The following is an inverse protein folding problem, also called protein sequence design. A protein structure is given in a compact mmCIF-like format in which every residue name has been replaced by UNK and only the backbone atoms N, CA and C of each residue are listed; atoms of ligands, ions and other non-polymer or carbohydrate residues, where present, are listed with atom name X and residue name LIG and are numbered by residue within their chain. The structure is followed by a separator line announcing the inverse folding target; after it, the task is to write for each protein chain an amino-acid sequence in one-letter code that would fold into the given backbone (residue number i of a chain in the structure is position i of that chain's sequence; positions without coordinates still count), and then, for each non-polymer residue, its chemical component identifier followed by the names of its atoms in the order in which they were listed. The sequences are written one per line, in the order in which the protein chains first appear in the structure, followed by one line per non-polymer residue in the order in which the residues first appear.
data_IF_473820839163
#
_entry.id   IF_473820839163
#
_cell.length_a   1.000
_cell.length_b   1.000
_cell.length_c   1.000
_cell.angle_alpha   90.00
_cell.angle_beta   90.00
_cell.angle_gamma   90.00
#
_symmetry.space_group_name_H-M   'P 1'
#
loop_
_entity.id
_entity.type
_entity.pdbx_description
1 polymer ?
#
# COMPACT_ATOMS: atom_id res chain seq x y z
N UNK A 1 -11.71 -34.11 77.67
CA UNK A 1 -10.66 -33.01 77.42
C UNK A 1 -10.86 -32.63 75.88
N UNK A 2 -10.98 -31.55 75.83
CA UNK A 2 -10.76 -29.66 75.58
C UNK A 2 -9.15 -30.09 74.87
N UNK A 3 -9.41 -28.31 74.47
CA UNK A 3 -8.07 -28.17 73.21
C UNK A 3 -8.67 -28.56 71.65
N UNK A 4 -8.76 -27.65 70.84
CA UNK A 4 -8.93 -26.66 70.65
C UNK A 4 -7.79 -26.11 70.00
N UNK A 5 -7.25 -26.04 68.89
CA UNK A 5 -6.40 -24.79 68.43
C UNK A 5 -7.00 -24.16 66.69
N UNK A 6 -7.21 -22.81 66.48
CA UNK A 6 -7.53 -21.97 65.44
C UNK A 6 -6.40 -21.80 64.62
N UNK A 7 -6.75 -21.57 63.48
CA UNK A 7 -5.33 -20.72 62.44
C UNK A 7 -4.71 -21.24 61.53
N UNK A 8 -5.41 -21.34 59.75
CA UNK A 8 -4.88 -19.97 59.21
C UNK A 8 -5.25 -20.15 57.86
N UNK A 9 -6.00 -18.95 57.51
CA UNK A 9 -6.65 -18.80 56.21
C UNK A 9 -5.30 -18.51 55.36
N UNK A 10 -6.33 -19.41 53.53
CA UNK A 10 -5.01 -19.01 52.92
C UNK A 10 -5.77 -18.96 51.81
N UNK A 11 -6.35 -18.51 51.36
CA UNK A 11 -7.06 -18.07 49.99
C UNK A 11 -6.12 -17.28 49.16
N UNK A 12 -5.91 -18.03 48.27
CA UNK A 12 -5.18 -17.52 47.24
C UNK A 12 -5.67 -17.01 46.02
N UNK A 13 -5.70 -16.39 46.15
CA UNK A 13 -6.30 -15.03 44.89
C UNK A 13 -5.22 -14.95 44.39
N UNK A 14 -5.48 -16.06 42.88
CA UNK A 14 -4.95 -15.74 41.71
C UNK A 14 -5.26 -14.80 41.33
N UNK A 15 -4.88 -13.64 41.50
CA UNK A 15 -4.94 -12.27 40.66
C UNK A 15 -3.84 -12.25 39.76
N UNK A 16 -4.65 -13.43 38.51
CA UNK A 16 -3.75 -13.26 37.10
C UNK A 16 -3.76 -11.84 36.69
N UNK A 17 -2.44 -11.14 36.58
CA UNK A 17 -2.03 -10.21 35.69
C UNK A 17 -2.49 -10.45 34.27
N UNK A 18 -3.46 -10.06 33.78
CA UNK A 18 -3.47 -9.88 32.47
C UNK A 18 -2.41 -8.57 32.20
N UNK A 19 -1.59 -9.15 31.82
CA UNK A 19 -0.45 -8.32 30.79
C UNK A 19 -1.33 -8.41 29.23
N UNK A 20 -2.34 -7.44 29.48
CA UNK A 20 -2.53 -6.45 27.89
C UNK A 20 -1.31 -6.26 27.28
N UNK A 21 -0.31 -7.32 26.39
CA UNK A 21 0.03 -6.82 25.45
C UNK A 21 -0.29 -5.50 24.77
N UNK A 22 -0.39 -4.55 25.20
CA UNK A 22 -0.44 -3.53 23.98
C UNK A 22 0.45 -3.73 23.13
N UNK A 23 -0.27 -3.75 21.76
CA UNK A 23 0.73 -4.32 20.61
C UNK A 23 1.37 -2.92 20.33
N UNK A 24 2.31 -3.42 20.79
CA UNK A 24 3.91 -2.17 20.89
C UNK A 24 3.45 -1.33 19.69
N UNK A 25 3.16 -0.91 19.35
CA UNK A 25 3.78 0.88 18.00
C UNK A 25 5.20 0.84 18.59
N UNK A 26 5.58 -0.20 17.40
CA UNK A 26 7.48 0.42 17.16
C UNK A 26 7.73 1.79 17.18
N UNK A 27 8.19 2.32 17.58
CA UNK A 27 8.15 3.95 17.15
C UNK A 27 9.17 3.37 15.68
N UNK A 28 8.21 4.86 15.01
CA UNK A 28 8.86 4.80 13.22
C UNK A 28 10.31 5.61 13.26
N UNK A 29 10.98 4.38 12.51
CA UNK A 29 12.39 4.68 12.80
C UNK A 29 12.63 6.05 11.57
N UNK A 30 13.72 7.07 12.55
CA UNK A 30 13.85 8.05 12.06
C UNK A 30 14.82 8.43 10.34
N UNK A 31 13.77 9.64 9.81
CA UNK A 31 13.98 9.63 8.38
C UNK A 31 15.23 8.66 7.99
N UNK A 32 16.38 9.46 8.11
CA UNK A 32 17.65 9.23 8.16
C UNK A 32 17.68 6.97 8.14
N UNK A 33 17.56 6.56 9.31
CA UNK A 33 17.47 4.72 9.39
C UNK A 33 16.20 4.40 8.44
N UNK A 34 15.31 5.21 8.39
CA UNK A 34 14.34 4.54 7.35
C UNK A 34 14.55 4.83 5.62
N UNK A 35 15.44 5.46 5.46
CA UNK A 35 15.70 5.15 3.62
C UNK A 35 16.85 4.49 3.60
N UNK A 36 17.53 3.93 4.89
CA UNK A 36 18.54 3.06 4.92
C UNK A 36 18.09 1.59 4.82
N UNK A 37 16.87 1.47 5.42
CA UNK A 37 16.15 0.49 5.49
C UNK A 37 15.47 0.03 4.29
N UNK A 38 14.82 1.20 3.98
CA UNK A 38 14.50 1.05 2.41
C UNK A 38 15.29 0.75 1.26
N UNK A 39 16.49 1.43 1.22
CA UNK A 39 17.88 0.92 0.23
C UNK A 39 17.95 -0.87 0.25
N UNK A 40 17.88 -1.09 1.75
CA UNK A 40 18.44 -2.73 2.34
C UNK A 40 17.48 -3.32 1.84
N UNK A 41 15.94 -2.99 1.46
CA UNK A 41 14.90 -3.68 2.03
C UNK A 41 14.46 -3.92 0.73
N UNK A 42 12.66 -3.93 0.90
CA UNK A 42 11.93 -3.78 0.09
C UNK A 42 10.52 -2.82 -0.21
N UNK A 43 10.54 -1.90 -1.66
CA UNK A 43 9.36 -1.69 -1.85
C UNK A 43 8.10 -2.42 -2.23
N UNK A 44 6.77 -2.22 -1.31
CA UNK A 44 5.78 -3.14 -1.89
C UNK A 44 4.79 -1.95 -2.52
N UNK A 45 4.74 -2.01 -3.43
CA UNK A 45 3.84 -1.00 -4.52
C UNK A 45 2.23 -1.71 -4.55
N UNK A 46 1.24 -0.83 -4.06
CA UNK A 46 0.34 -0.81 -3.54
C UNK A 46 -0.49 -0.82 -4.88
N UNK A 47 -0.91 -1.07 -5.81
CA UNK A 47 -1.66 -1.12 -7.24
C UNK A 47 -3.74 -0.71 -6.85
N UNK A 48 -3.87 0.03 -7.22
CA UNK A 48 -5.28 0.01 -7.28
C UNK A 48 -6.15 -1.21 -7.49
N UNK A 49 -7.60 -1.39 -7.45
CA UNK A 49 -8.04 -2.64 -7.90
C UNK A 49 -9.60 -1.84 -8.49
N UNK A 50 -9.94 -0.96 -8.23
CA UNK A 50 -11.31 -0.20 -8.24
C UNK A 50 -11.93 -1.49 -7.81
N UNK A 51 -11.95 -2.61 -6.81
CA UNK A 51 -12.85 -3.42 -6.95
C UNK A 51 -14.44 -3.65 -6.38
N UNK A 52 -14.31 -2.69 -5.36
CA UNK A 52 -15.43 -1.86 -4.81
C UNK A 52 -16.76 -1.74 -5.58
N UNK A 53 -16.04 -0.25 -6.55
CA UNK A 53 -16.66 0.37 -7.98
C UNK A 53 -17.16 -0.81 -9.09
N UNK A 54 -16.08 -1.34 -9.32
CA UNK A 54 -16.57 -2.91 -10.49
C UNK A 54 -17.52 -3.68 -9.18
N UNK A 55 -17.60 -4.16 -8.53
CA UNK A 55 -18.81 -4.85 -7.45
C UNK A 55 -20.14 -4.02 -7.70
N UNK A 56 -20.40 -2.52 -6.99
CA UNK A 56 -21.13 -1.62 -7.31
C UNK A 56 -22.05 -2.32 -8.62
N UNK A 57 -20.98 -1.81 -9.54
CA UNK A 57 -21.50 -1.36 -11.28
C UNK A 57 -21.96 -2.97 -11.46
N UNK A 58 -21.61 -3.47 -11.20
CA UNK A 58 -21.96 -5.21 -11.48
C UNK A 58 -23.53 -5.57 -11.02
N UNK A 59 -23.25 -5.31 -9.56
CA UNK A 59 -24.23 -5.43 -8.74
C UNK A 59 -25.76 -4.56 -9.26
N UNK A 60 -25.14 -3.64 -9.61
CA UNK A 60 -26.59 -2.59 -10.50
C UNK A 60 -27.26 -3.38 -12.04
N UNK A 61 -26.06 -3.82 -12.64
CA UNK A 61 -26.13 -4.51 -13.85
C UNK A 61 -26.83 -5.61 -13.77
N UNK A 62 -26.77 -6.37 -13.26
CA UNK A 62 -27.63 -8.01 -12.63
C UNK A 62 -29.31 -7.44 -12.72
N UNK A 63 -29.74 -6.32 -12.02
CA UNK A 63 -30.79 -6.03 -11.38
C UNK A 63 -31.39 -4.83 -12.55
N UNK A 64 -30.91 -4.25 -13.53
CA UNK A 64 -31.51 -3.71 -14.43
C UNK A 64 -31.83 -4.40 -15.62
N UNK A 65 -32.89 -4.07 -16.35
CA UNK A 65 -33.51 -4.79 -17.73
C UNK A 65 -32.48 -5.08 -18.73
N UNK A 66 -32.24 -6.55 -19.54
CA UNK A 66 -31.20 -6.29 -20.49
C UNK A 66 -31.70 -5.41 -21.99
N UNK A 67 -31.27 -4.53 -22.50
CA UNK A 67 -31.03 -3.43 -23.57
C UNK A 67 -31.74 -2.03 -22.87
N UNK A 68 -32.20 -1.73 -22.00
CA UNK A 68 -32.23 -0.23 -21.70
C UNK A 68 -31.10 0.38 -21.49
N UNK A 69 -31.22 1.66 -22.06
CA UNK A 69 -30.45 2.60 -22.13
C UNK A 69 -29.24 2.22 -20.66
N UNK A 70 -30.21 2.55 -19.34
CA UNK A 70 -29.05 2.36 -18.19
C UNK A 70 -28.30 1.06 -17.93
N UNK A 71 -28.91 -0.44 -18.50
CA UNK A 71 -28.23 -1.34 -18.67
C UNK A 71 -26.63 -1.32 -19.60
N UNK A 72 -27.15 -0.31 -20.77
CA UNK A 72 -25.75 -0.03 -21.61
C UNK A 72 -24.98 0.64 -21.05
N UNK A 73 -25.31 1.39 -20.48
CA UNK A 73 -24.26 2.92 -19.62
C UNK A 73 -23.96 1.90 -18.52
N UNK A 74 -24.57 1.03 -17.76
CA UNK A 74 -23.47 0.49 -16.56
C UNK A 74 -22.63 -0.24 -17.02
N UNK A 75 -23.16 -1.40 -17.93
CA UNK A 75 -22.16 -2.19 -18.90
C UNK A 75 -20.90 -1.52 -19.56
N UNK A 76 -21.01 -0.43 -20.05
CA UNK A 76 -19.74 0.49 -20.61
C UNK A 76 -18.75 1.10 -19.55
N UNK A 77 -19.62 1.47 -18.38
CA UNK A 77 -18.80 2.13 -17.34
C UNK A 77 -17.89 0.87 -16.57
N UNK A 78 -18.78 -0.64 -16.38
CA UNK A 78 -17.63 -1.34 -16.02
C UNK A 78 -16.40 -2.16 -16.57
N UNK A 79 -16.81 -1.78 -18.51
CA UNK A 79 -15.99 -2.30 -19.11
C UNK A 79 -14.71 -1.03 -19.18
N UNK A 80 -15.06 -0.20 -19.07
CA UNK A 80 -14.05 1.45 -19.11
C UNK A 80 -13.35 1.45 -17.75
N UNK A 81 -13.97 1.09 -16.75
CA UNK A 81 -13.44 1.10 -15.34
C UNK A 81 -12.40 -0.25 -14.96
N UNK A 82 -12.53 -1.29 -15.55
CA UNK A 82 -12.08 -2.21 -16.05
C UNK A 82 -10.54 -2.33 -16.72
N UNK A 83 -10.75 -1.65 -17.70
CA UNK A 83 -9.89 -1.25 -18.78
C UNK A 83 -8.93 -0.52 -18.62
N UNK A 84 -9.71 0.81 -17.67
CA UNK A 84 -8.79 1.85 -17.06
C UNK A 84 -7.71 1.31 -15.81
N UNK A 85 -8.02 0.60 -14.75
CA UNK A 85 -7.58 0.05 -13.99
C UNK A 85 -6.29 -1.30 -14.68
N UNK A 86 -6.78 -1.75 -15.20
CA UNK A 86 -5.84 -2.71 -15.69
C UNK A 86 -4.56 -2.57 -17.03
N UNK A 87 -4.84 -1.38 -17.36
CA UNK A 87 -4.06 -0.55 -18.13
C UNK A 87 -2.91 0.37 -17.03
N UNK A 88 -3.54 0.99 -16.32
CA UNK A 88 -2.79 1.92 -15.53
C UNK A 88 -1.92 0.73 -14.44
N UNK A 89 -2.46 -0.68 -13.73
CA UNK A 89 -1.26 -1.04 -13.25
C UNK A 89 -0.28 -1.95 -14.15
N UNK A 90 -0.44 -2.16 -15.23
CA UNK A 90 -0.04 -2.58 -16.95
C UNK A 90 1.59 -1.90 -16.52
N UNK A 91 1.10 -0.49 -16.86
CA UNK A 91 2.12 0.51 -16.76
C UNK A 91 3.12 0.83 -15.87
N UNK A 92 2.43 1.20 -14.75
CA UNK A 92 2.83 1.29 -13.31
C UNK A 92 4.26 0.04 -13.34
N UNK A 93 3.11 -0.82 -13.41
CA UNK A 93 4.24 -2.10 -13.18
C UNK A 93 5.61 -2.32 -14.63
N UNK A 94 5.00 -1.93 -15.15
CA UNK A 94 6.78 -2.12 -16.06
C UNK A 94 7.49 -0.82 -16.16
N UNK A 95 6.77 0.53 -15.53
CA UNK A 95 7.49 1.45 -15.07
C UNK A 95 8.28 1.40 -13.84
N UNK A 96 8.07 0.53 -12.31
CA UNK A 96 8.92 0.40 -12.08
C UNK A 96 9.35 -0.80 -12.29
N UNK A 97 9.31 -1.69 -13.17
CA UNK A 97 10.24 -3.07 -13.56
C UNK A 97 11.89 -2.28 -14.21
N UNK A 98 11.05 -1.00 -14.87
CA UNK A 98 12.10 -0.41 -16.08
C UNK A 98 13.21 0.94 -14.98
N UNK A 99 12.57 1.32 -14.46
CA UNK A 99 13.12 3.15 -13.92
C UNK A 99 12.90 2.76 -12.29
N UNK A 100 13.50 1.60 -11.62
CA UNK A 100 13.01 2.00 -9.90
C UNK A 100 14.20 0.95 -9.72
N UNK A 101 15.09 1.35 -9.08
CA UNK A 101 16.97 0.37 -8.72
C UNK A 101 17.21 0.99 -7.66
N UNK A 102 16.19 1.61 -7.06
CA UNK A 102 16.62 2.29 -5.41
C UNK A 102 16.92 1.22 -4.11
N UNK A 103 15.74 0.04 -4.48
CA UNK A 103 15.46 -1.20 -3.55
C UNK A 103 15.27 -1.99 -4.69
N UNK A 104 14.72 -3.33 -3.47
CA UNK A 104 13.98 -4.51 -4.01
C UNK A 104 12.57 -4.17 -4.52
N UNK A 105 11.80 -4.53 -5.36
CA UNK A 105 10.16 -3.97 -5.63
C UNK A 105 9.55 -5.44 -5.66
N UNK A 106 8.17 -5.40 -5.18
CA UNK A 106 7.15 -6.41 -5.00
C UNK A 106 5.72 -5.37 -5.56
N UNK A 107 4.75 -6.58 -5.59
CA UNK A 107 4.04 -5.50 -5.99
C UNK A 107 2.06 -6.42 -5.13
N UNK A 108 1.34 -5.59 -4.70
CA UNK A 108 0.14 -5.86 -4.25
C UNK A 108 -0.94 -5.41 -4.78
N UNK A 109 -2.05 -6.08 -4.40
CA UNK A 109 -3.36 -4.78 -4.85
C UNK A 109 -3.85 -3.94 -3.33
N UNK A 110 -4.62 -2.89 -3.54
CA UNK A 110 -5.03 -2.51 -2.36
C UNK A 110 -5.90 -2.96 -1.73
N UNK A 111 -6.94 -4.06 -2.10
CA UNK A 111 -7.88 -4.65 -1.46
C UNK A 111 -6.73 -5.97 -0.08
N UNK A 112 -5.58 -6.37 -0.39
CA UNK A 112 -5.27 -6.90 0.36
C UNK A 112 -4.43 -6.12 1.91
N UNK A 113 -4.90 -5.21 2.14
CA UNK A 113 -4.77 -3.97 3.29
C UNK A 113 -4.88 -4.91 4.56
N UNK A 114 -5.53 -6.02 4.63
CA UNK A 114 -5.54 -6.59 5.81
C UNK A 114 -4.01 -7.32 6.38
N UNK A 115 -4.29 -8.15 5.17
CA UNK A 115 -2.92 -8.99 5.07
C UNK A 115 -1.50 -8.12 5.23
N UNK A 116 -1.23 -7.17 4.65
CA UNK A 116 -0.48 -5.82 4.74
C UNK A 116 -0.61 -5.30 6.22
N UNK A 117 -1.50 -5.45 7.34
CA UNK A 117 -1.74 -5.17 8.19
C UNK A 117 -1.12 -6.31 9.54
N UNK A 118 -1.04 -7.47 9.34
CA UNK A 118 -0.98 -8.50 9.72
C UNK A 118 0.39 -9.08 9.61
N UNK A 119 1.50 -8.34 8.37
CA UNK A 119 2.22 -8.80 8.04
C UNK A 119 2.21 -10.38 7.31
N UNK A 120 1.11 -11.08 6.85
CA UNK A 120 0.82 -12.36 6.48
C UNK A 120 0.80 -11.69 4.32
N UNK A 121 1.32 -11.48 4.28
CA UNK A 121 2.43 -11.66 2.67
C UNK A 121 1.87 -12.74 1.47
N UNK A 122 1.41 -13.53 2.73
CA UNK A 122 1.43 -14.94 1.64
C UNK A 122 0.34 -15.23 0.80
N UNK A 123 0.61 -14.79 -0.59
CA UNK A 123 -0.91 -14.90 -1.47
C UNK A 123 -0.91 -13.64 -2.04
N UNK A 124 -0.80 -12.80 -1.22
CA UNK A 124 -0.60 -10.91 -1.51
C UNK A 124 -0.13 -10.22 -2.26
N UNK A 125 1.13 -10.86 -2.74
CA UNK A 125 1.88 -10.50 -3.73
C UNK A 125 1.59 -11.08 -5.19
N UNK A 126 1.82 -10.34 -5.90
CA UNK A 126 1.50 -10.32 -7.61
C UNK A 126 2.83 -10.87 -8.57
N UNK A 127 2.99 -11.83 -9.00
CA UNK A 127 3.35 -12.50 -10.11
C UNK A 127 3.82 -11.18 -11.70
N UNK A 128 4.57 -11.21 -12.25
CA UNK A 128 4.55 -10.50 -13.79
C UNK A 128 3.19 -10.30 -14.39
N UNK A 129 2.37 -10.91 -14.25
CA UNK A 129 1.27 -11.35 -14.84
C UNK A 129 -0.06 -10.61 -14.29
N UNK A 130 0.52 -9.73 -13.03
CA UNK A 130 -0.19 -9.04 -12.09
C UNK A 130 -1.80 -9.94 -11.36
N UNK A 131 -1.17 -10.85 -11.32
CA UNK A 131 -1.92 -11.78 -10.42
C UNK A 131 -1.35 -12.67 -9.35
N UNK A 132 -2.05 -12.81 -8.48
CA UNK A 132 -1.64 -12.83 -6.98
C UNK A 132 -0.98 -14.22 -6.95
N UNK A 133 0.50 -14.68 -6.43
CA UNK A 133 0.67 -15.97 -6.48
C UNK A 133 1.40 -16.17 -5.06
N UNK A 134 0.85 -17.45 -4.96
CA UNK A 134 1.60 -18.38 -3.39
C UNK A 134 3.23 -18.56 -2.68
N UNK A 135 3.57 -18.57 -4.60
CA UNK A 135 4.89 -18.84 -4.24
C UNK A 135 6.10 -17.78 -4.20
N UNK A 136 5.54 -16.80 -4.50
CA UNK A 136 5.95 -15.62 -4.19
C UNK A 136 6.78 -15.20 -2.98
N UNK A 137 7.92 -15.15 -2.43
CA UNK A 137 8.11 -15.32 -0.77
C UNK A 137 7.67 -13.78 -0.61
N UNK A 138 7.17 -13.62 0.83
CA UNK A 138 7.27 -12.03 1.58
C UNK A 138 8.71 -11.64 1.76
N UNK A 139 9.33 -10.17 1.54
CA UNK A 139 10.30 -9.89 2.47
C UNK A 139 11.14 -10.42 3.46
N UNK A 140 12.25 -11.12 3.49
CA UNK A 140 13.21 -11.43 4.24
C UNK A 140 13.81 -10.25 5.34
N UNK A 141 13.04 -8.70 4.81
CA UNK A 141 14.08 -8.07 5.58
C UNK A 141 12.83 -6.70 5.85
N UNK A 142 13.29 -5.24 5.81
CA UNK A 142 12.31 -4.35 6.38
C UNK A 142 11.88 -3.91 4.83
N UNK A 143 10.45 -4.04 4.97
CA UNK A 143 9.44 -3.44 3.54
C UNK A 143 8.93 -2.24 3.99
N UNK A 144 8.60 -1.31 2.87
CA UNK A 144 7.95 0.28 3.07
C UNK A 144 6.44 0.23 2.12
N UNK A 145 5.63 0.67 2.03
CA UNK A 145 4.49 0.60 1.15
C UNK A 145 4.31 1.47 0.13
N UNK A 146 3.87 1.80 -0.73
CA UNK A 146 3.57 2.85 -1.96
C UNK A 146 2.28 2.40 -1.85
N UNK A 147 1.41 3.69 -1.40
CA UNK A 147 0.40 3.84 -2.47
C UNK A 147 -0.15 5.16 -3.19
N UNK A 148 -1.15 5.05 -4.05
CA UNK A 148 -1.25 5.94 -5.31
C UNK A 148 -2.48 6.66 -4.43
N UNK A 149 -2.67 7.77 -4.22
CA UNK A 149 -4.05 8.25 -4.07
C UNK A 149 -3.77 9.98 -3.35
N UNK A 150 -4.91 10.71 -2.03
CA UNK A 150 -4.28 11.52 -1.65
C UNK A 150 -3.59 11.65 -0.67
N UNK A 151 -2.66 12.58 -0.19
CA UNK A 151 -2.39 12.55 1.07
C UNK A 151 -2.79 13.44 2.16
N UNK A 152 -2.47 13.07 3.46
CA UNK A 152 -3.21 12.97 4.50
C UNK A 152 -3.08 14.94 4.86
N UNK A 153 -3.70 15.19 5.70
CA UNK A 153 -3.64 16.58 5.54
C UNK A 153 -2.55 17.07 6.41
N UNK A 154 -2.02 15.89 7.31
CA UNK A 154 -1.56 16.60 8.48
C UNK A 154 -0.01 16.96 7.66
N UNK A 155 0.54 16.69 6.41
CA UNK A 155 1.75 17.42 6.14
C UNK A 155 1.41 17.67 4.53
N UNK A 156 0.23 17.67 3.75
CA UNK A 156 0.02 17.70 2.14
C UNK A 156 -1.28 17.98 2.47
N UNK A 157 -1.85 19.03 1.99
CA UNK A 157 -3.38 19.35 1.80
C UNK A 157 -4.26 18.61 0.57
N UNK A 158 -3.79 16.78 0.63
CA UNK A 158 -5.22 16.43 -0.21
C UNK A 158 -4.48 16.05 -0.85
N UNK A 159 -3.35 16.28 -1.51
CA UNK A 159 -2.47 16.36 -2.88
C UNK A 159 -2.39 14.87 -3.24
N UNK A 160 -2.62 14.45 -4.92
CA UNK A 160 -2.65 13.42 -5.65
C UNK A 160 -1.60 13.04 -5.43
N UNK A 161 -1.03 11.93 -4.63
CA UNK A 161 0.44 11.50 -4.85
C UNK A 161 0.72 10.25 -4.85
N UNK A 162 1.93 9.35 -4.98
CA UNK A 162 2.62 8.48 -4.83
C UNK A 162 3.46 8.67 -3.52
N UNK A 163 2.51 7.89 -2.07
CA UNK A 163 3.19 8.07 -1.11
C UNK A 163 3.65 6.93 -0.27
N UNK A 164 5.01 6.90 -0.20
CA UNK A 164 5.82 5.72 0.62
C UNK A 164 5.35 5.85 2.05
N UNK A 165 4.89 4.73 2.69
CA UNK A 165 4.19 4.21 4.21
C UNK A 165 5.10 3.13 5.17
N UNK A 166 5.35 3.46 6.43
CA UNK A 166 5.45 1.90 6.86
C UNK A 166 4.67 0.96 6.84
N UNK A 167 4.90 -0.35 7.04
CA UNK A 167 4.03 -1.55 7.32
C UNK A 167 2.72 -1.44 8.03
N UNK A 168 2.77 -0.38 9.28
CA UNK A 168 1.57 -0.08 9.94
C UNK A 168 0.88 0.84 9.28
N UNK A 169 0.62 1.37 7.75
CA UNK A 169 0.12 2.18 6.85
C UNK A 169 -0.15 3.83 7.96
N UNK A 170 1.09 4.07 8.26
CA UNK A 170 1.42 5.27 8.64
C UNK A 170 2.61 6.10 7.41
N UNK A 171 1.94 7.58 7.27
CA UNK A 171 2.82 8.54 6.86
C UNK A 171 4.07 8.63 7.43
N UNK A 172 5.32 8.55 6.49
CA UNK A 172 6.47 9.09 7.09
C UNK A 172 6.74 10.50 7.47
N UNK A 173 6.98 10.51 8.27
CA UNK A 173 7.71 11.94 8.57
C UNK A 173 8.70 12.95 8.13
N UNK A 174 8.97 14.14 8.11
CA UNK A 174 9.45 14.78 7.20
C UNK A 174 11.21 14.87 8.11
N UNK A 175 12.00 14.75 7.39
CA UNK A 175 12.09 15.27 6.39
C UNK A 175 11.97 14.64 5.48
N UNK A 176 11.84 13.29 5.25
CA UNK A 176 11.58 11.68 4.35
C UNK A 176 10.64 11.92 3.29
N UNK A 177 11.58 12.05 2.05
CA UNK A 177 10.72 12.67 0.59
C UNK A 177 9.77 11.39 0.26
N UNK A 178 8.26 11.21 1.16
CA UNK A 178 7.48 10.42 1.29
C UNK A 178 6.27 10.17 0.49
N UNK A 179 6.29 11.86 -0.37
CA UNK A 179 5.29 11.36 -1.76
C UNK A 179 5.67 12.15 -2.81
N UNK A 180 5.42 11.78 -3.84
CA UNK A 180 5.84 12.40 -5.01
C UNK A 180 4.46 12.62 -5.79
N UNK A 181 4.29 13.84 -6.03
CA UNK A 181 2.81 14.61 -6.13
C UNK A 181 2.82 13.80 -8.04
N UNK A 182 1.66 13.33 -7.76
CA UNK A 182 1.19 13.21 -9.44
C UNK A 182 -0.39 14.65 -9.69
N UNK A 183 0.56 15.55 -10.92
CA UNK A 183 -0.20 16.60 -11.19
C UNK A 183 -1.37 16.40 -11.89
N UNK A 184 -1.86 14.55 -12.27
CA UNK A 184 -2.84 14.26 -13.23
C UNK A 184 -3.36 13.16 -12.75
N UNK A 185 -3.12 12.38 -12.01
CA UNK A 185 -3.62 10.80 -11.62
C UNK A 185 -4.89 10.80 -11.97
N UNK A 186 -5.69 11.56 -11.56
CA UNK A 186 -7.40 11.49 -12.04
C UNK A 186 -7.12 11.65 -13.42
N UNK A 187 -6.63 12.35 -14.53
CA UNK A 187 -6.56 12.11 -15.09
C UNK A 187 -5.91 11.28 -16.47
N UNK A 188 -5.23 10.64 -15.62
CA UNK A 188 -3.87 9.19 -16.17
C UNK A 188 -4.86 8.15 -16.10
N UNK A 189 -6.14 8.41 -14.82
CA UNK A 189 -6.85 6.95 -15.01
C UNK A 189 -8.12 7.09 -15.07
N UNK A 190 -8.84 8.42 -15.61
CA UNK A 190 -10.13 9.01 -15.87
C UNK A 190 -9.98 9.08 -17.77
N UNK A 191 -8.74 9.48 -18.26
CA UNK A 191 -8.67 9.80 -19.99
C UNK A 191 -8.08 8.33 -20.69
N UNK A 192 -9.84 7.71 -21.30
CA UNK A 192 -9.45 7.06 -22.11
C UNK A 192 -9.17 7.48 -23.61
N UNK A 193 -8.38 8.39 -24.08
CA UNK A 193 -8.04 9.39 -25.20
C UNK A 193 -6.50 9.55 -25.53
N UNK A 194 -5.31 9.29 -24.06
CA UNK A 194 -3.61 9.52 -24.66
C UNK A 194 -3.60 8.32 -25.28
N UNK A 195 -2.70 8.22 -26.42
CA UNK A 195 -2.09 7.38 -27.22
C UNK A 195 -1.32 6.12 -26.34
N UNK A 196 -1.28 5.10 -26.11
CA UNK A 196 -0.86 3.97 -25.18
C UNK A 196 0.47 4.18 -24.96
N UNK A 197 1.74 4.71 -26.40
CA UNK A 197 2.69 5.27 -25.57
C UNK A 197 3.15 6.36 -24.24
N UNK A 198 2.16 7.24 -24.20
CA UNK A 198 2.00 8.75 -23.85
C UNK A 198 1.94 7.93 -22.47
N UNK A 199 1.01 6.79 -22.07
CA UNK A 199 0.86 6.24 -21.12
C UNK A 199 2.11 5.79 -19.89
N UNK A 200 3.03 5.20 -20.82
CA UNK A 200 4.18 4.27 -20.23
C UNK A 200 4.75 5.28 -19.61
N UNK A 201 5.26 6.59 -20.77
CA UNK A 201 6.17 7.50 -20.29
C UNK A 201 5.84 8.53 -19.61
N UNK A 202 4.51 8.94 -18.94
CA UNK A 202 3.80 9.53 -18.18
C UNK A 202 4.61 8.18 -16.75
N UNK A 203 3.99 7.06 -16.16
CA UNK A 203 4.44 5.71 -15.91
C UNK A 203 6.30 6.46 -15.62
N UNK A 204 6.39 6.17 -16.41
CA UNK A 204 7.95 6.38 -16.17
C UNK A 204 8.90 7.48 -15.77
N UNK A 205 8.41 8.37 -16.18
CA UNK A 205 8.96 9.93 -15.52
C UNK A 205 8.03 9.94 -14.12
N UNK A 206 7.43 9.55 -13.88
CA UNK A 206 6.95 9.24 -11.97
C UNK A 206 7.44 8.74 -11.21
N UNK A 207 8.04 7.38 -11.61
CA UNK A 207 8.55 6.69 -10.94
C UNK A 207 10.31 6.71 -11.23
N UNK A 208 10.69 7.27 -12.30
CA UNK A 208 12.19 7.95 -12.18
C UNK A 208 12.50 9.09 -11.48
N UNK A 209 11.38 10.07 -10.88
CA UNK A 209 11.05 11.20 -10.01
C UNK A 209 11.24 10.75 -8.69
N UNK A 210 10.31 9.85 -8.44
CA UNK A 210 10.21 8.88 -7.22
C UNK A 210 11.63 8.28 -6.76
N UNK A 211 12.31 7.49 -7.92
CA UNK A 211 13.80 6.91 -7.35
C UNK A 211 14.30 8.36 -7.52
N UNK A 212 14.39 9.03 -8.46
CA UNK A 212 15.73 10.04 -8.23
C UNK A 212 16.05 10.88 -6.72
N UNK A 213 14.41 10.93 -6.32
CA UNK A 213 14.12 12.01 -4.88
C UNK A 213 14.57 10.64 -3.79
N UNK A 214 14.35 9.26 -3.94
CA UNK A 214 14.73 8.32 -2.55
C UNK A 214 16.47 8.61 -2.63
N UNK A 215 17.17 8.01 -3.97
CA UNK A 215 18.50 8.07 -4.31
C UNK A 215 19.50 9.71 -3.77
N UNK A 216 18.46 10.97 -3.83
CA UNK A 216 19.16 11.75 -3.27
C UNK A 216 19.33 12.31 -2.02
N UNK A 217 18.04 11.66 -1.54
CA UNK A 217 17.94 11.96 -0.14
C UNK A 217 18.62 10.67 0.78
N UNK A 218 19.02 9.79 0.44
CA UNK A 218 19.85 8.45 0.78
C UNK A 218 21.17 9.39 0.80
N UNK A 219 22.00 9.77 -0.42
CA UNK A 219 23.03 9.93 -0.82
C UNK A 219 23.26 11.53 0.80
N UNK A 220 21.91 12.30 1.07
CA UNK A 220 22.24 13.35 1.92
C UNK A 220 22.39 12.80 3.23
N UNK A 221 21.94 12.03 3.77
CA UNK A 221 21.93 11.19 4.98
C UNK A 221 23.52 10.20 4.94
N UNK A 222 24.13 10.24 4.20
CA UNK A 222 25.21 8.92 4.09
C UNK A 222 26.23 10.13 4.07
N UNK A 223 26.27 11.26 3.54
CA UNK A 223 27.26 12.07 3.86
C UNK A 223 27.21 12.85 5.26
N UNK A 224 26.36 12.89 6.18
CA UNK A 224 26.42 13.33 7.25
C UNK A 224 26.69 12.28 8.52
N UNK A 225 26.59 11.41 8.41
CA UNK A 225 27.02 9.99 9.10
C UNK A 225 28.83 9.69 9.31
#
# INVERSE_FOLDING_TARGET
MRLFWLMFIGVFICTGLLHAQEAGSTPSPGPGQAIRELKAGTLIVRLPSNRRKMEALRSELEKEEEGTVRHKWLAKELATTKEETDTFNLYMYRAFQEAYDFSAVQFTYDYFTPQLKTGDLAGALLNEQLQPDNRIAPPDGPYYLLRFGQTQKDYSDGIEAMVVMTPDLKNMAPPFPYYQRLNDFTAFIGSIFPRDDQKLFDALRLVGKLNARLKKFYNQQDEKG
#
